data_IF_465959759233
#
_entry.id   IF_465959759233
#
_cell.length_a   1.000
_cell.length_b   1.000
_cell.length_c   1.000
_cell.angle_alpha   90.00
_cell.angle_beta   90.00
_cell.angle_gamma   90.00
#
_symmetry.space_group_name_H-M   'P 1'
#
loop_
_entity.id
_entity.type
_entity.pdbx_description
1 polymer ?
#
# COMPACT_ATOMS: atom_id res chain seq x y z
N UNK A 1 -10.04 10.46 -18.29
CA UNK A 1 -9.78 10.51 -16.70
C UNK A 1 -8.87 9.80 -16.33
N UNK A 2 -8.13 10.35 -15.89
CA UNK A 2 -6.61 9.75 -15.98
C UNK A 2 -6.77 9.10 -14.12
N UNK A 3 -6.14 7.80 -14.68
CA UNK A 3 -6.50 6.60 -14.15
C UNK A 3 -5.51 6.78 -12.42
N UNK A 4 -5.60 7.38 -11.22
CA UNK A 4 -4.23 7.31 -10.60
C UNK A 4 -3.81 6.96 -10.16
N UNK A 5 -2.38 7.07 -9.51
CA UNK A 5 -1.51 6.45 -9.75
C UNK A 5 -1.39 5.85 -8.52
N UNK A 6 -1.53 4.36 -8.10
CA UNK A 6 -1.92 3.61 -7.13
C UNK A 6 -0.78 2.05 -7.22
N UNK A 7 -0.20 2.01 -6.15
CA UNK A 7 1.19 1.50 -5.77
C UNK A 7 0.35 -0.17 -5.01
N UNK A 8 -0.53 -0.11 -5.07
CA UNK A 8 -1.05 -1.19 -3.96
C UNK A 8 -1.40 -2.39 -4.97
N UNK A 9 -1.54 -2.24 -5.94
CA UNK A 9 -1.64 -3.33 -7.09
C UNK A 9 -0.59 -4.30 -7.10
N UNK A 10 0.72 -3.74 -6.64
CA UNK A 10 1.91 -3.88 -6.97
C UNK A 10 2.35 -5.46 -6.28
N UNK A 11 1.72 -5.62 -4.91
CA UNK A 11 1.82 -6.31 -3.97
C UNK A 11 1.00 -7.68 -4.65
N UNK A 12 0.16 -7.51 -5.11
CA UNK A 12 -0.74 -8.56 -6.21
C UNK A 12 0.40 -9.10 -6.79
N UNK A 13 0.78 -8.57 -7.95
CA UNK A 13 1.64 -8.79 -8.79
C UNK A 13 2.98 -9.88 -8.00
N UNK A 14 3.85 -9.17 -7.58
CA UNK A 14 4.82 -9.65 -6.71
C UNK A 14 4.82 -11.39 -6.01
N UNK A 15 2.71 -11.20 -4.98
CA UNK A 15 2.88 -12.46 -5.13
C UNK A 15 2.16 -13.26 -6.11
N UNK A 16 2.03 -13.07 -7.34
CA UNK A 16 1.59 -13.33 -8.85
C UNK A 16 2.87 -14.08 -8.93
N UNK A 17 3.94 -13.20 -8.98
CA UNK A 17 5.11 -13.71 -9.54
C UNK A 17 5.74 -14.72 -8.82
N UNK A 18 5.42 -14.81 -7.33
CA UNK A 18 6.28 -15.71 -6.29
C UNK A 18 4.66 -17.29 -6.59
N UNK A 19 3.75 -17.27 -6.89
CA UNK A 19 2.70 -17.86 -7.39
C UNK A 19 2.93 -19.08 -8.59
N UNK A 20 3.46 -18.14 -9.74
CA UNK A 20 4.31 -18.10 -10.89
C UNK A 20 5.51 -19.36 -10.86
N UNK A 21 6.14 -19.28 -9.88
CA UNK A 21 7.16 -19.59 -9.79
C UNK A 21 7.23 -20.86 -8.68
N UNK A 22 6.16 -21.18 -8.42
CA UNK A 22 5.73 -22.59 -7.41
C UNK A 22 4.86 -23.14 -8.82
N UNK A 23 4.08 -22.62 -9.40
CA UNK A 23 2.91 -23.35 -10.59
C UNK A 23 3.00 -22.68 -11.55
N UNK A 24 3.57 -23.03 -12.80
CA UNK A 24 3.74 -22.38 -13.94
C UNK A 24 2.48 -22.30 -14.71
N UNK A 25 1.37 -23.02 -13.93
CA UNK A 25 -0.06 -23.09 -15.08
C UNK A 25 -1.04 -22.13 -14.88
N UNK A 26 -0.54 -20.99 -13.64
CA UNK A 26 -1.34 -19.85 -13.63
C UNK A 26 -1.09 -18.91 -14.47
N UNK A 27 -0.42 -18.72 -14.99
CA UNK A 27 -0.50 -17.77 -16.49
C UNK A 27 -0.50 -18.85 -17.72
N UNK A 28 -1.38 -18.35 -18.83
CA UNK A 28 -1.61 -19.40 -19.85
C UNK A 28 -1.82 -18.17 -20.96
N UNK A 29 -1.05 -18.12 -22.36
CA UNK A 29 -0.87 -16.88 -23.40
C UNK A 29 -2.48 -17.38 -23.71
N UNK A 30 -2.82 -16.19 -24.10
CA UNK A 30 -4.19 -16.51 -25.16
C UNK A 30 -4.32 -15.39 -25.67
N UNK A 31 -4.19 -15.67 -27.08
CA UNK A 31 -4.06 -14.25 -27.86
C UNK A 31 -5.41 -13.81 -28.23
N UNK A 32 -6.31 -13.80 -27.78
CA UNK A 32 -7.75 -13.08 -27.84
C UNK A 32 -8.39 -12.39 -27.06
N UNK A 33 -7.13 -11.66 -26.14
CA UNK A 33 -7.25 -10.38 -25.54
C UNK A 33 -6.19 -9.41 -25.64
N UNK A 34 -6.36 -8.17 -25.65
CA UNK A 34 -5.57 -6.73 -26.03
C UNK A 34 -4.60 -7.33 -25.14
N UNK A 35 -4.51 -7.73 -24.22
CA UNK A 35 -3.11 -7.92 -23.47
C UNK A 35 -1.98 -9.42 -23.77
N UNK A 36 -2.81 -10.05 -24.51
CA UNK A 36 -2.03 -11.33 -24.88
C UNK A 36 -1.87 -12.51 -23.93
N UNK A 37 -2.35 -12.28 -22.52
CA UNK A 37 -2.50 -13.24 -21.35
C UNK A 37 -3.40 -13.27 -20.92
N UNK A 38 -3.97 -14.84 -19.86
CA UNK A 38 -5.07 -15.17 -19.37
C UNK A 38 -4.38 -15.97 -18.31
N UNK A 39 -5.04 -15.71 -17.12
CA UNK A 39 -5.08 -16.66 -15.94
C UNK A 39 -6.47 -17.52 -15.79
N UNK A 40 -6.17 -18.39 -15.16
CA UNK A 40 -7.49 -19.86 -14.58
C UNK A 40 -8.34 -18.84 -13.19
N UNK A 41 -8.21 -18.09 -12.56
CA UNK A 41 -8.22 -17.57 -11.56
C UNK A 41 -8.67 -16.37 -12.20
N UNK A 42 -10.13 -16.20 -11.67
CA UNK A 42 -10.96 -15.02 -12.08
C UNK A 42 -10.43 -13.83 -11.47
N UNK A 43 -9.60 -14.19 -10.08
CA UNK A 43 -8.98 -12.99 -9.51
C UNK A 43 -8.50 -11.79 -10.48
N UNK A 44 -7.09 -12.89 -11.07
CA UNK A 44 -5.92 -11.87 -12.43
C UNK A 44 -6.45 -12.23 -13.35
N UNK A 45 -7.48 -12.53 -14.10
CA UNK A 45 -8.29 -12.38 -15.20
C UNK A 45 -8.69 -11.08 -15.33
N UNK A 46 -8.52 -10.20 -14.25
CA UNK A 46 -9.85 -9.33 -13.82
C UNK A 46 -9.11 -7.98 -14.46
N UNK A 47 -9.93 -6.88 -14.99
CA UNK A 47 -9.41 -6.14 -16.07
C UNK A 47 -8.60 -6.38 -17.67
N UNK A 48 -8.84 -7.68 -17.61
CA UNK A 48 -8.87 -8.52 -18.73
C UNK A 48 -6.83 -8.54 -19.25
N UNK A 49 -6.46 -9.19 -18.04
CA UNK A 49 -4.97 -9.98 -17.97
C UNK A 49 -3.95 -8.82 -17.84
N UNK A 50 -4.73 -7.73 -17.45
CA UNK A 50 -3.58 -6.86 -17.23
C UNK A 50 -2.73 -6.80 -15.84
N UNK A 51 -2.99 -7.87 -15.13
CA UNK A 51 -1.84 -8.29 -13.85
C UNK A 51 -1.11 -9.84 -14.58
N UNK A 52 -1.90 -10.20 -16.02
CA UNK A 52 -0.75 -11.52 -15.69
C UNK A 52 0.16 -10.79 -16.85
N UNK A 53 0.14 -9.85 -17.33
CA UNK A 53 1.01 -9.26 -18.00
C UNK A 53 2.34 -8.54 -17.29
N UNK A 54 2.14 -8.43 -16.24
CA UNK A 54 2.66 -7.44 -15.14
C UNK A 54 3.69 -8.62 -14.36
N UNK A 55 2.81 -9.62 -14.61
CA UNK A 55 3.59 -10.70 -14.02
C UNK A 55 4.92 -11.32 -14.99
N UNK A 56 4.60 -11.34 -16.56
CA UNK A 56 5.58 -11.77 -17.10
C UNK A 56 6.99 -10.62 -17.81
N UNK A 57 6.64 -9.38 -17.60
CA UNK A 57 7.44 -7.91 -17.18
C UNK A 57 7.52 -7.30 -15.77
N UNK A 58 8.72 -7.72 -15.29
CA UNK A 58 8.32 -7.93 -13.54
C UNK A 58 8.97 -6.28 -13.51
N UNK A 59 9.68 -6.18 -14.89
CA UNK A 59 10.21 -4.25 -14.48
C UNK A 59 8.99 -2.98 -14.94
N UNK A 60 7.68 -3.05 -14.39
CA UNK A 60 6.79 -2.35 -14.41
C UNK A 60 7.29 -0.62 -14.14
N UNK A 61 6.99 0.50 -14.39
CA UNK A 61 7.56 1.56 -13.80
C UNK A 61 6.99 1.61 -12.64
N UNK A 62 5.82 1.13 -12.00
CA UNK A 62 5.42 1.10 -10.79
C UNK A 62 6.03 0.04 -10.14
N UNK A 63 6.78 -1.24 -10.01
CA UNK A 63 7.38 -1.70 -9.44
C UNK A 63 9.15 -1.16 -9.04
N UNK A 64 9.90 -0.52 -9.96
CA UNK A 64 10.51 0.09 -9.54
C UNK A 64 10.24 1.81 -9.42
N UNK A 65 9.20 2.49 -9.19
CA UNK A 65 9.11 3.12 -8.06
C UNK A 65 8.83 2.39 -6.68
N UNK A 66 8.18 1.50 -6.30
CA UNK A 66 8.52 0.43 -5.03
C UNK A 66 9.95 0.47 -4.38
N UNK A 67 10.69 -0.17 -5.48
CA UNK A 67 12.16 -0.52 -5.24
C UNK A 67 13.00 0.66 -4.77
N UNK A 68 12.53 2.17 -5.57
CA UNK A 68 13.39 3.30 -5.70
C UNK A 68 12.85 3.97 -3.85
N UNK A 69 11.34 3.52 -4.11
CA UNK A 69 10.93 4.11 -2.57
C UNK A 69 11.53 3.48 -1.30
N UNK A 70 12.15 1.80 -1.31
CA UNK A 70 12.73 1.33 -0.43
C UNK A 70 14.29 2.21 -0.44
N UNK A 71 14.98 2.22 -1.42
CA UNK A 71 16.69 2.39 -1.49
C UNK A 71 16.26 4.12 -1.05
N UNK A 72 15.55 4.75 -1.55
CA UNK A 72 15.57 5.89 -1.15
C UNK A 72 15.50 6.23 0.14
N UNK A 73 14.25 5.79 0.88
CA UNK A 73 14.13 5.94 2.34
C UNK A 73 15.76 5.00 2.98
N UNK A 74 16.22 4.03 2.54
CA UNK A 74 17.73 3.79 2.69
C UNK A 74 18.81 4.52 3.23
N UNK A 75 18.63 5.10 1.49
CA UNK A 75 20.10 6.17 1.20
C UNK A 75 19.57 7.91 2.70
N UNK A 76 18.42 8.23 2.40
CA UNK A 76 18.19 9.22 3.17
C UNK A 76 18.26 8.86 4.75
N UNK A 77 18.07 7.36 5.45
CA UNK A 77 18.36 7.01 6.88
C UNK A 77 19.88 7.52 6.94
N UNK A 78 20.23 6.88 5.91
CA UNK A 78 21.88 6.77 5.99
C UNK A 78 22.90 8.47 6.18
N UNK A 79 22.17 9.21 5.12
CA UNK A 79 22.58 10.45 4.83
C UNK A 79 22.00 11.37 5.60
N UNK A 80 21.23 11.34 7.31
CA UNK A 80 21.07 11.88 8.27
C UNK A 80 21.98 11.85 9.37
N UNK A 81 22.14 13.09 9.73
CA UNK A 81 23.10 13.17 10.89
C UNK A 81 23.11 12.67 12.00
N UNK A 82 24.32 12.57 12.54
CA UNK A 82 24.60 11.82 14.11
C UNK A 82 23.41 12.42 15.08
N UNK A 83 23.13 13.68 15.29
CA UNK A 83 22.61 14.10 16.07
C UNK A 83 21.31 14.04 16.15
N UNK A 84 20.37 14.52 14.36
CA UNK A 84 18.93 13.43 14.04
C UNK A 84 18.72 12.37 14.19
N UNK A 85 19.82 11.27 14.01
CA UNK A 85 19.72 9.60 14.52
C UNK A 85 19.53 9.29 16.04
N UNK A 86 20.13 10.34 16.54
CA UNK A 86 19.92 10.35 18.39
C UNK A 86 18.31 10.91 18.57
N UNK A 87 17.99 11.77 17.95
CA UNK A 87 16.11 11.95 18.27
C UNK A 87 15.25 11.21 17.49
N UNK A 88 15.26 10.08 16.98
CA UNK A 88 14.46 8.78 16.52
C UNK A 88 14.06 8.25 17.76
N UNK A 89 12.49 8.67 17.92
CA UNK A 89 11.90 8.13 18.84
C UNK A 89 11.51 7.31 18.34
N UNK A 90 11.78 6.06 18.65
CA UNK A 90 11.24 4.73 17.70
C UNK A 90 9.86 4.52 17.98
N UNK A 91 9.16 5.05 18.75
CA UNK A 91 7.94 4.81 19.41
C UNK A 91 7.52 5.89 19.89
N UNK A 92 6.35 6.59 19.24
CA UNK A 92 5.53 7.70 19.56
C UNK A 92 5.14 8.04 21.31
N UNK A 93 5.33 8.63 21.80
CA UNK A 93 5.14 8.75 23.28
C UNK A 93 3.30 8.36 24.15
N UNK A 94 2.76 8.80 22.99
CA UNK A 94 1.35 8.25 23.15
C UNK A 94 1.26 6.92 22.92
N UNK A 95 1.73 6.32 22.39
CA UNK A 95 1.40 4.72 22.10
C UNK A 95 2.25 3.65 22.91
N UNK A 96 3.28 4.02 23.84
CA UNK A 96 4.07 3.78 25.10
C UNK A 96 2.78 4.24 26.21
N UNK A 97 2.21 5.35 26.73
CA UNK A 97 1.24 5.82 27.33
C UNK A 97 0.27 4.70 27.25
N UNK A 98 -0.59 4.76 26.43
CA UNK A 98 -1.56 3.51 25.98
C UNK A 98 -0.89 2.32 25.62
N UNK A 99 -0.52 1.87 25.35
CA UNK A 99 0.14 0.29 25.23
C UNK A 99 1.11 -0.16 25.98
N UNK A 100 1.32 0.68 26.51
CA UNK A 100 2.83 0.29 27.58
C UNK A 100 4.24 -0.35 27.09
N UNK A 101 5.23 -0.55 27.41
CA UNK A 101 6.12 -0.60 26.89
C UNK A 101 6.41 -2.04 25.77
N UNK A 102 5.26 -3.21 26.10
CA UNK A 102 5.21 -4.35 25.96
C UNK A 102 5.05 -3.98 24.34
N UNK A 103 6.89 -4.88 23.68
CA UNK A 103 6.65 -4.86 22.33
C UNK A 103 5.40 -5.84 21.56
N UNK A 104 5.19 -7.13 21.98
CA UNK A 104 4.31 -7.72 21.40
C UNK A 104 3.09 -7.60 21.18
N UNK A 105 2.42 -6.69 22.00
CA UNK A 105 1.10 -6.14 22.16
C UNK A 105 1.11 -5.10 20.57
N UNK A 106 2.25 -4.40 20.81
CA UNK A 106 2.45 -3.23 19.72
C UNK A 106 2.11 -3.69 18.33
N UNK A 107 2.95 -5.05 18.00
CA UNK A 107 3.17 -5.92 16.56
C UNK A 107 1.23 -5.98 16.70
N UNK A 108 1.07 -6.86 17.70
CA UNK A 108 -0.56 -7.02 16.95
C UNK A 108 -1.19 -6.21 16.78
N UNK A 109 -1.33 -5.26 17.52
CA UNK A 109 -1.70 -3.68 17.30
C UNK A 109 -1.83 -3.27 15.95
N UNK A 110 -0.25 -3.16 15.29
CA UNK A 110 -0.38 -2.77 14.22
C UNK A 110 -0.62 -3.44 12.75
N UNK A 111 -0.64 -5.01 13.58
CA UNK A 111 -0.81 -5.88 12.42
C UNK A 111 -2.20 -6.24 11.98
N UNK A 112 -2.88 -6.01 13.11
CA UNK A 112 -4.23 -5.92 12.98
C UNK A 112 -4.76 -4.63 12.42
N UNK A 113 -4.46 -3.36 12.54
CA UNK A 113 -4.22 -2.16 11.87
C UNK A 113 -4.25 -1.95 10.47
N UNK A 114 -3.07 -2.93 10.07
CA UNK A 114 -2.66 -3.30 9.05
C UNK A 114 -3.64 -3.69 7.93
N UNK A 115 -4.67 -4.57 8.54
CA UNK A 115 -5.29 -5.76 7.45
C UNK A 115 -6.66 -4.73 7.74
N UNK A 116 -6.80 -4.39 8.62
CA UNK A 116 -8.19 -3.11 8.27
C UNK A 116 -7.68 -2.47 7.08
N UNK A 117 -6.83 -1.62 7.12
CA UNK A 117 -6.38 -0.49 5.87
C UNK A 117 -5.87 -1.55 4.51
N UNK A 118 -5.85 -2.61 4.84
CA UNK A 118 -5.57 -3.46 3.47
C UNK A 118 -6.94 -4.06 3.00
N UNK A 119 -7.57 -4.35 4.13
CA UNK A 119 -8.98 -4.46 3.29
C UNK A 119 -9.80 -3.24 3.40
N UNK A 120 -9.86 -2.24 4.18
CA UNK A 120 -10.40 -0.68 3.31
C UNK A 120 -10.00 -0.16 2.26
N UNK A 121 -8.38 0.06 1.83
CA UNK A 121 -8.23 0.30 0.28
C UNK A 121 -8.88 -0.61 -0.60
N UNK A 122 -8.99 -1.70 -0.40
CA UNK A 122 -9.53 -2.69 -1.82
C UNK A 122 -10.77 -2.53 -1.81
N UNK A 123 -11.65 -2.23 -0.86
CA UNK A 123 -13.23 -1.68 -0.45
C UNK A 123 -12.95 -0.07 -1.93
N UNK A 124 -12.51 0.67 -1.58
CA UNK A 124 -12.21 1.80 -2.03
C UNK A 124 -11.56 1.69 -3.53
N UNK A 125 -11.21 0.64 -3.31
CA UNK A 125 -10.50 0.80 -4.84
C UNK A 125 -9.14 1.30 -5.68
N UNK A 126 -8.30 1.94 -4.35
CA UNK A 126 -7.49 2.41 -4.16
C UNK A 126 -6.72 2.89 -3.20
N UNK A 127 -5.69 3.34 -2.86
CA UNK A 127 -5.05 3.70 -1.31
C UNK A 127 -4.64 5.19 -1.33
N UNK A 128 -4.04 5.65 0.20
CA UNK A 128 -3.67 7.17 0.00
C UNK A 128 -3.10 7.89 -0.94
N UNK A 129 -1.93 7.09 -1.34
CA UNK A 129 -0.92 7.62 -2.73
C UNK A 129 -1.82 8.18 -3.95
N UNK A 130 -2.84 6.88 -4.32
CA UNK A 130 -3.68 7.52 -5.50
C UNK A 130 -4.70 8.18 -5.08
N UNK A 131 -5.58 7.62 -4.16
CA UNK A 131 -7.00 8.77 -3.93
C UNK A 131 -6.57 10.33 -3.29
N UNK A 132 -5.23 10.16 -2.83
CA UNK A 132 -5.13 11.93 -1.43
C UNK A 132 -4.01 12.05 -2.16
N UNK A 133 -2.76 11.76 -2.50
CA UNK A 133 -1.61 12.30 -2.76
C UNK A 133 -1.94 12.67 -4.54
N UNK A 134 -2.25 11.98 -5.31
CA UNK A 134 -1.98 12.09 -6.63
C UNK A 134 -3.69 12.54 -7.00
N UNK A 135 -5.05 11.94 -6.36
CA UNK A 135 -5.97 12.45 -6.46
C UNK A 135 -6.40 13.82 -6.32
N UNK A 136 -5.67 14.43 -4.97
CA UNK A 136 -6.19 15.80 -5.02
C UNK A 136 -5.23 16.85 -5.45
N UNK A 137 -3.80 16.22 -6.10
CA UNK A 137 -3.30 17.15 -6.93
C UNK A 137 -3.73 17.50 -8.12
N UNK A 138 -4.55 16.82 -8.49
CA UNK A 138 -5.11 16.63 -9.67
C UNK A 138 -6.94 16.69 -10.03
N UNK A 139 -7.22 17.76 -8.58
CA UNK A 139 -7.91 18.59 -8.15
C UNK A 139 -9.35 16.95 -8.54
N UNK A 140 -9.56 15.95 -8.50
CA UNK A 140 -10.22 15.89 -8.68
C UNK A 140 -11.16 15.10 -7.51
N UNK A 141 -12.58 15.29 -7.70
CA UNK A 141 -13.57 15.07 -6.83
C UNK A 141 -13.55 14.09 -5.45
N UNK A 142 -13.44 12.62 -6.39
CA UNK A 142 -13.01 11.59 -5.75
C UNK A 142 -11.42 11.31 -4.58
N UNK A 143 -10.78 12.45 -4.83
CA UNK A 143 -9.38 12.70 -3.73
C UNK A 143 -10.42 14.02 -2.98
N UNK A 144 -10.99 14.64 -2.95
CA UNK A 144 -11.42 15.20 -1.82
C UNK A 144 -12.46 14.74 -1.04
N UNK A 145 -13.25 14.09 -1.61
CA UNK A 145 -14.07 13.08 -0.81
C UNK A 145 -13.68 11.89 -0.15
N UNK A 146 -12.33 11.42 -0.74
CA UNK A 146 -11.98 10.52 0.12
C UNK A 146 -10.78 10.42 1.27
N UNK A 147 -10.88 12.27 1.22
CA UNK A 147 -9.26 12.55 2.00
C UNK A 147 -10.66 13.17 3.07
N UNK A 148 -11.84 13.62 3.20
CA UNK A 148 -12.90 13.91 4.24
C UNK A 148 -13.10 13.30 4.80
N UNK A 149 -13.54 12.16 4.14
CA UNK A 149 -13.98 10.71 5.10
C UNK A 149 -12.74 10.25 5.31
N UNK A 150 -11.63 9.73 5.04
CA UNK A 150 -10.33 9.15 5.37
C UNK A 150 -10.28 10.19 7.14
N UNK A 151 -10.34 11.84 6.85
CA UNK A 151 -9.91 12.69 8.02
C UNK A 151 -10.84 12.64 8.84
N UNK A 152 -12.34 12.36 8.90
CA UNK A 152 -13.40 12.71 9.41
C UNK A 152 -13.73 11.68 10.16
N UNK A 153 -13.08 10.19 9.86
CA UNK A 153 -13.30 9.02 10.89
C UNK A 153 -11.90 8.84 11.67
N UNK A 154 -10.83 9.28 10.63
CA UNK A 154 -9.55 8.86 11.74
C UNK A 154 -9.10 9.64 12.77
N UNK A 155 -9.41 10.99 12.55
CA UNK A 155 -9.37 11.98 13.63
C UNK A 155 -10.28 11.55 15.39
N UNK A 156 -11.73 11.36 15.22
CA UNK A 156 -12.51 10.75 15.82
C UNK A 156 -11.99 9.66 16.67
N UNK A 157 -11.64 8.44 15.52
CA UNK A 157 -11.22 7.21 15.81
C UNK A 157 -9.52 6.97 16.72
N UNK A 158 -8.54 8.72 16.35
CA UNK A 158 -7.16 8.27 16.97
C UNK A 158 -7.21 9.22 18.84
N UNK A 159 -8.28 9.95 19.01
CA UNK A 159 -8.93 10.12 20.27
C UNK A 159 -9.54 9.09 20.93
N UNK A 160 -10.42 8.28 20.46
CA UNK A 160 -10.59 7.12 21.14
C UNK A 160 -9.92 6.39 21.32
N UNK A 161 -9.07 5.89 20.60
CA UNK A 161 -8.11 4.84 20.98
C UNK A 161 -6.54 5.29 21.69
N UNK A 162 -6.35 6.62 21.75
CA UNK A 162 -4.75 6.82 22.51
C UNK A 162 -5.23 8.03 23.39
N UNK A 163 -6.83 8.47 23.69
CA UNK A 163 -6.84 9.19 24.03
C UNK A 163 -6.38 10.91 24.23
N UNK A 164 -7.46 11.77 24.98
CA UNK A 164 -6.84 13.38 24.92
C UNK A 164 -5.65 13.45 25.88
N UNK A 165 -4.41 13.67 25.18
CA UNK A 165 -3.12 14.01 26.25
C UNK A 165 -4.31 15.74 27.02
N UNK A 166 -4.24 15.43 28.16
CA UNK A 166 -4.38 16.56 28.86
C UNK A 166 -2.76 17.18 28.98
#
# INVERSE_FOLDING_TARGET
MVKPIGVSTQFVILDGIVWNLLDERVVVENSAHKSGYSSPNAYLNKSGGKYAKNIVHPLNYSFVFVLAMIVGAFVARKMQHREEKAKIITVPTVCLRRFGSSSPKRYLVTFLGGLFVLFGSRLAGGCTSGHMMSGMMQTSLSGYLFALGAFAVAIPMAILIYGREE
#
